data_IF_273948961693
#
_entry.id   IF_273948961693
#
_cell.length_a   1.000
_cell.length_b   1.000
_cell.length_c   1.000
_cell.angle_alpha   90.00
_cell.angle_beta   90.00
_cell.angle_gamma   90.00
#
_symmetry.space_group_name_H-M   'P 1'
#
loop_
_entity.id
_entity.type
_entity.pdbx_description
1 polymer ?
#
# COMPACT_ATOMS: atom_id res chain seq x y z
N UNK A 1 -6.48 -1.69 14.33
CA UNK A 1 -7.59 -2.52 13.34
C UNK A 1 -7.55 -4.32 13.79
N UNK A 2 -8.89 -4.69 13.78
CA UNK A 2 -9.25 -6.03 14.03
C UNK A 2 -8.71 -6.96 13.76
N UNK A 3 -7.88 -8.25 14.35
CA UNK A 3 -7.09 -9.31 13.62
C UNK A 3 -8.21 -10.42 13.82
N UNK A 4 -9.08 -9.99 13.63
CA UNK A 4 -10.63 -11.30 13.71
C UNK A 4 -10.92 -11.16 12.27
N UNK A 5 -11.46 -12.49 11.81
CA UNK A 5 -12.25 -13.01 10.72
C UNK A 5 -12.99 -11.56 10.01
N UNK A 6 -13.35 -11.54 8.86
CA UNK A 6 -14.37 -10.06 8.50
C UNK A 6 -15.57 -11.04 8.73
N UNK A 7 -16.13 -10.01 8.62
CA UNK A 7 -17.98 -9.74 9.42
C UNK A 7 -18.38 -10.94 7.72
N UNK A 8 -19.00 -12.07 7.71
CA UNK A 8 -19.64 -13.10 6.93
C UNK A 8 -19.87 -12.32 5.52
N UNK A 9 -19.46 -12.25 4.85
CA UNK A 9 -19.69 -12.34 3.41
C UNK A 9 -19.09 -10.90 2.69
N UNK A 10 -18.51 -10.60 3.76
CA UNK A 10 -17.83 -8.90 3.58
C UNK A 10 -16.11 -8.88 3.32
N UNK A 11 -15.46 -7.96 2.60
CA UNK A 11 -14.48 -8.03 2.43
C UNK A 11 -13.98 -7.13 3.98
N UNK A 12 -12.68 -7.92 4.13
CA UNK A 12 -11.60 -7.66 5.69
C UNK A 12 -11.24 -5.70 4.98
N UNK A 13 -10.80 -5.55 3.77
CA UNK A 13 -10.41 -4.31 3.86
C UNK A 13 -10.94 -3.74 2.08
N UNK A 14 -11.40 -2.68 2.48
CA UNK A 14 -11.83 -1.65 0.93
C UNK A 14 -11.34 -0.38 0.96
N UNK A 15 -10.61 0.13 -0.13
CA UNK A 15 -10.34 1.90 -0.44
C UNK A 15 -10.91 1.79 -1.34
N UNK A 16 -11.63 3.09 -1.49
CA UNK A 16 -12.37 4.01 -2.56
C UNK A 16 -11.37 5.23 -3.06
N UNK A 17 -11.13 5.29 -3.94
CA UNK A 17 -9.84 6.78 -4.57
C UNK A 17 -10.97 7.08 -5.29
N UNK A 18 -11.49 8.66 -5.01
CA UNK A 18 -12.48 8.93 -5.76
C UNK A 18 -11.55 10.43 -6.72
N UNK A 19 -12.07 10.79 -7.63
CA UNK A 19 -10.90 10.81 -8.93
C UNK A 19 -11.81 11.22 -10.03
N UNK A 20 -11.42 12.94 -10.32
CA UNK A 20 -12.38 13.47 -11.41
C UNK A 20 -12.63 12.64 -13.17
N UNK A 21 -11.79 11.48 -13.12
CA UNK A 21 -11.93 10.71 -14.57
C UNK A 21 -12.58 9.68 -14.00
N UNK A 22 -12.90 9.60 -12.58
CA UNK A 22 -12.90 8.11 -12.49
C UNK A 22 -12.55 7.66 -11.45
N UNK A 23 -13.24 6.42 -10.58
CA UNK A 23 -12.63 5.95 -9.28
C UNK A 23 -11.80 4.89 -9.29
N UNK A 24 -11.53 4.29 -8.14
CA UNK A 24 -10.20 3.70 -8.17
C UNK A 24 -11.08 2.72 -6.58
N UNK A 25 -11.67 1.19 -7.07
CA UNK A 25 -12.02 0.41 -5.83
C UNK A 25 -11.23 -0.69 -5.63
N UNK A 26 -9.95 -0.53 -4.73
CA UNK A 26 -8.97 -1.82 -4.12
C UNK A 26 -9.71 -2.77 -2.98
N UNK A 27 -10.47 -4.36 -3.46
CA UNK A 27 -10.64 -5.10 -2.46
C UNK A 27 -9.78 -5.78 -1.73
N UNK A 28 -9.63 -6.20 -0.38
CA UNK A 28 -8.66 -7.04 -0.20
C UNK A 28 -9.69 -7.71 0.64
N UNK A 29 -9.75 -9.06 0.49
CA UNK A 29 -10.59 -10.08 1.10
C UNK A 29 -10.30 -10.44 2.76
N UNK A 30 -8.64 -10.58 2.81
CA UNK A 30 -8.19 -11.22 3.54
C UNK A 30 -7.72 -10.13 4.72
N UNK A 31 -7.40 -9.38 4.20
CA UNK A 31 -6.86 -7.80 5.36
C UNK A 31 -6.53 -6.62 4.93
N UNK A 32 -6.05 -5.87 5.68
CA UNK A 32 -5.51 -4.73 5.51
C UNK A 32 -3.74 -5.15 5.48
N UNK A 33 -3.34 -5.57 5.29
CA UNK A 33 -2.09 -6.55 5.49
C UNK A 33 -1.53 -6.75 3.39
N UNK A 34 -2.10 -5.74 2.90
CA UNK A 34 -1.23 -5.89 1.05
C UNK A 34 -0.49 -6.45 0.58
N UNK A 35 0.39 -5.88 1.49
CA UNK A 35 2.19 -6.12 1.66
C UNK A 35 3.01 -7.58 1.89
N UNK A 36 1.91 -8.77 3.13
CA UNK A 36 1.98 -9.24 4.04
C UNK A 36 2.85 -10.52 3.55
N UNK A 37 2.16 -11.03 2.53
CA UNK A 37 2.18 -12.65 2.24
C UNK A 37 0.77 -13.06 2.84
N UNK A 38 0.19 -12.98 3.42
CA UNK A 38 -0.82 -13.43 4.40
C UNK A 38 -1.98 -13.08 3.69
N UNK A 39 -2.35 -12.10 2.98
CA UNK A 39 -3.30 -11.32 2.71
C UNK A 39 -3.97 -12.19 1.13
N UNK A 40 -2.70 -13.27 0.86
CA UNK A 40 -2.97 -13.96 -0.66
C UNK A 40 -3.95 -15.48 -0.41
N UNK A 41 -4.17 -15.58 0.11
CA UNK A 41 -5.23 -16.63 0.50
C UNK A 41 -6.65 -16.32 -0.84
N UNK A 42 -6.90 -14.80 -0.41
CA UNK A 42 -7.67 -14.46 -1.75
C UNK A 42 -7.04 -13.62 -2.13
N UNK A 43 -6.89 -13.50 -3.56
CA UNK A 43 -6.19 -12.52 -4.05
C UNK A 43 -6.91 -10.68 -4.46
N UNK A 44 -5.84 -9.87 -3.58
CA UNK A 44 -7.01 -8.77 -4.08
C UNK A 44 -7.16 -8.31 -5.52
N UNK A 45 -8.86 -7.47 -5.13
CA UNK A 45 -8.98 -6.78 -6.56
C UNK A 45 -8.78 -5.34 -6.56
N UNK A 46 -8.51 -5.13 -8.08
CA UNK A 46 -8.20 -3.47 -8.45
C UNK A 46 -9.34 -3.42 -9.81
N UNK A 47 -10.49 -2.69 -9.14
CA UNK A 47 -11.56 -2.37 -10.13
C UNK A 47 -11.43 -0.48 -10.02
N UNK A 48 -11.15 -0.30 -11.68
CA UNK A 48 -11.21 1.34 -12.18
C UNK A 48 -13.03 1.28 -12.70
N UNK A 49 -13.56 2.19 -12.20
CA UNK A 49 -14.88 2.59 -13.10
C UNK A 49 -14.07 4.06 -13.73
N UNK A 50 -14.11 3.95 -15.39
CA UNK A 50 -13.95 4.99 -15.81
C UNK A 50 -14.98 5.46 -16.19
N UNK A 51 -15.39 7.11 -15.87
CA UNK A 51 -16.72 8.10 -15.72
C UNK A 51 -17.40 9.07 -17.19
N UNK A 52 -16.14 8.95 -17.95
CA UNK A 52 -16.42 8.83 -19.85
C UNK A 52 -17.24 7.48 -20.48
N UNK A 53 -16.73 6.62 -20.11
CA UNK A 53 -17.18 5.64 -20.82
C UNK A 53 -18.38 5.04 -19.65
N UNK A 54 -18.54 4.93 -18.47
CA UNK A 54 -19.18 4.40 -17.61
C UNK A 54 -18.89 2.55 -17.55
N UNK A 55 -18.01 2.30 -17.46
CA UNK A 55 -17.26 0.75 -17.30
C UNK A 55 -16.57 0.94 -16.58
N UNK A 56 -16.39 -0.30 -15.75
CA UNK A 56 -15.94 -1.24 -15.29
C UNK A 56 -14.41 -1.98 -15.33
N UNK A 57 -13.89 -1.80 -15.48
CA UNK A 57 -12.35 -2.31 -15.71
C UNK A 57 -11.18 -3.09 -14.60
N UNK A 58 -11.34 -4.27 -14.87
CA UNK A 58 -10.59 -5.02 -13.95
C UNK A 58 -9.20 -5.26 -14.25
N UNK A 59 -8.25 -4.53 -13.02
CA UNK A 59 -6.79 -4.46 -13.10
C UNK A 59 -6.44 -5.61 -12.83
N UNK A 60 -5.79 -6.96 -13.55
CA UNK A 60 -5.00 -7.98 -12.84
C UNK A 60 -3.56 -7.42 -11.63
N UNK A 61 -4.13 -8.05 -11.00
CA UNK A 61 -2.58 -7.98 -9.54
C UNK A 61 -1.88 -9.04 -9.85
N UNK A 62 -0.64 -8.25 -10.66
CA UNK A 62 0.58 -9.85 -10.15
C UNK A 62 2.17 -9.46 -10.06
N UNK A 63 2.89 -10.19 -9.50
CA UNK A 63 4.11 -10.26 -9.22
C UNK A 63 4.85 -9.79 -10.54
N UNK A 64 5.97 -9.41 -10.70
CA UNK A 64 7.11 -9.39 -11.63
C UNK A 64 7.64 -10.96 -11.67
N UNK A 65 8.16 -11.27 -13.03
CA UNK A 65 8.32 -12.64 -13.23
C UNK A 65 9.44 -13.17 -12.35
N UNK A 66 10.78 -12.45 -11.85
CA UNK A 66 11.81 -12.94 -11.13
C UNK A 66 11.08 -12.56 -9.75
N UNK A 67 10.58 -11.48 -9.14
CA UNK A 67 9.49 -11.63 -7.91
C UNK A 67 8.67 -13.25 -7.60
N UNK A 68 8.29 -13.94 -8.75
CA UNK A 68 7.65 -15.22 -8.42
C UNK A 68 8.43 -16.45 -8.08
N UNK A 69 10.01 -16.29 -8.39
CA UNK A 69 10.78 -17.22 -7.77
C UNK A 69 11.07 -16.85 -6.23
N UNK A 70 10.25 -15.74 -5.43
CA UNK A 70 11.12 -15.68 -4.05
C UNK A 70 9.59 -16.23 -3.75
N UNK A 71 9.41 -16.52 -2.33
CA UNK A 71 8.77 -17.09 -1.05
C UNK A 71 7.68 -16.06 -1.28
N UNK A 72 6.35 -16.31 -0.98
CA UNK A 72 5.43 -15.06 -0.89
C UNK A 72 5.98 -13.80 -0.25
N UNK A 73 6.18 -13.78 0.83
CA UNK A 73 6.49 -13.29 2.17
C UNK A 73 7.52 -12.33 1.29
N UNK A 74 8.13 -12.55 0.56
CA UNK A 74 9.89 -12.29 0.54
C UNK A 74 9.97 -11.39 -1.06
N UNK A 75 8.22 -11.73 -1.93
CA UNK A 75 8.50 -10.61 -3.12
C UNK A 75 8.79 -9.06 -2.92
N UNK A 76 7.58 -9.06 -2.06
CA UNK A 76 7.63 -7.87 -1.81
C UNK A 76 9.19 -7.16 -0.96
N UNK A 77 10.10 -7.85 -0.11
CA UNK A 77 11.19 -7.08 0.27
C UNK A 77 11.89 -7.45 -0.89
N UNK A 78 12.26 -8.11 -1.63
CA UNK A 78 13.00 -8.60 -2.41
C UNK A 78 13.05 -7.41 -3.58
N UNK A 79 11.86 -6.73 -3.80
CA UNK A 79 11.54 -5.73 -4.67
C UNK A 79 12.23 -4.50 -3.99
N UNK A 80 12.32 -3.89 -2.58
CA UNK A 80 12.82 -3.25 -2.24
C UNK A 80 14.39 -3.48 -2.24
N UNK A 81 15.11 -4.25 -1.73
CA UNK A 81 16.72 -5.08 -2.44
C UNK A 81 17.20 -4.39 -3.46
N UNK A 82 15.89 -4.54 -4.51
CA UNK A 82 16.66 -4.62 -6.13
C UNK A 82 16.48 -3.11 -6.50
N UNK A 83 15.80 -2.01 -5.89
CA UNK A 83 15.57 -0.87 -5.93
C UNK A 83 16.80 -0.40 -5.07
N UNK A 84 17.59 -0.84 -3.75
CA UNK A 84 18.22 -0.66 -3.46
C UNK A 84 19.93 -0.99 -3.87
N UNK A 85 19.54 -2.01 -4.38
CA UNK A 85 21.03 -2.32 -5.30
C UNK A 85 21.29 -1.37 -6.56
N UNK A 86 20.41 -0.92 -7.14
CA UNK A 86 20.15 -0.53 -8.31
C UNK A 86 20.70 1.03 -8.03
N UNK A 87 20.14 1.94 -6.52
CA UNK A 87 21.07 2.85 -6.07
C UNK A 87 22.04 2.82 -5.36
N UNK A 88 22.52 2.25 -5.19
CA UNK A 88 23.74 0.98 -4.13
C UNK A 88 24.60 0.80 -5.36
N UNK A 89 26.03 1.70 -5.73
CA UNK A 89 27.02 0.97 -6.89
C UNK A 89 28.19 1.14 -6.30
N UNK A 90 28.72 -0.40 -5.63
CA UNK A 90 29.98 -0.22 -5.35
C UNK A 90 30.65 0.40 -3.86
N UNK A 91 29.67 0.58 -2.87
CA UNK A 91 29.86 1.62 -1.63
C UNK A 91 29.57 3.25 -1.74
N UNK A 92 29.15 3.36 -3.15
CA UNK A 92 28.33 5.13 -2.91
C UNK A 92 26.94 4.85 -3.92
N UNK A 93 25.89 6.11 -2.96
CA UNK A 93 24.85 5.98 -3.68
C UNK A 93 25.34 6.06 -4.70
N UNK A 94 24.11 6.35 -5.81
CA UNK A 94 23.68 7.00 -6.99
C UNK A 94 24.40 8.35 -6.82
N UNK A 95 24.78 9.50 -7.86
CA UNK A 95 24.70 10.68 -7.60
C UNK A 95 23.32 11.38 -8.04
N UNK A 96 22.69 10.48 -8.88
CA UNK A 96 21.11 11.39 -8.87
C UNK A 96 20.34 10.49 -8.21
N UNK A 97 19.26 11.13 -8.29
CA UNK A 97 18.13 10.17 -7.56
C UNK A 97 17.58 9.42 -8.52
N UNK A 98 16.97 8.01 -8.25
CA UNK A 98 16.07 6.78 -8.99
C UNK A 98 15.03 7.87 -9.38
N UNK A 99 14.85 7.49 -10.51
CA UNK A 99 13.02 7.87 -11.29
C UNK A 99 12.02 7.48 -9.72
N UNK A 100 10.51 7.84 -9.85
CA UNK A 100 10.28 8.05 -9.20
C UNK A 100 8.61 6.44 -8.73
N UNK A 101 9.58 5.83 -9.69
CA UNK A 101 9.04 4.22 -9.71
C UNK A 101 9.87 3.39 -9.46
N UNK A 102 11.08 3.66 -9.49
CA UNK A 102 12.33 2.83 -8.70
C UNK A 102 12.81 3.03 -7.36
N UNK A 103 12.34 4.38 -7.32
CA UNK A 103 12.63 4.80 -5.14
C UNK A 103 11.91 3.93 -4.86
N UNK A 104 12.90 3.82 -3.19
CA UNK A 104 12.45 3.13 -2.10
C UNK A 104 12.55 3.68 -1.36
N UNK A 105 11.23 3.45 -0.33
CA UNK A 105 11.82 4.26 1.02
C UNK A 105 13.03 4.44 1.94
N UNK A 106 12.99 5.44 2.17
CA UNK A 106 14.54 6.33 2.49
C UNK A 106 14.30 6.24 4.43
N UNK A 107 15.14 6.96 5.36
CA UNK A 107 14.93 7.27 6.31
C UNK A 107 13.92 8.61 6.90
N UNK A 108 14.39 9.24 6.02
CA UNK A 108 13.40 10.70 5.89
C UNK A 108 11.52 9.91 5.56
N UNK A 109 11.38 8.84 4.79
CA UNK A 109 10.01 8.96 4.45
C UNK A 109 9.56 8.06 5.63
N UNK A 110 10.40 7.54 6.23
CA UNK A 110 9.54 7.14 7.67
C UNK A 110 9.73 8.47 9.00
N UNK A 111 10.55 9.11 9.15
CA UNK A 111 10.44 10.11 9.89
C UNK A 111 8.77 11.10 9.71
N UNK A 112 8.66 11.31 8.59
CA UNK A 112 7.10 11.98 7.76
C UNK A 112 6.41 11.44 8.23
N UNK A 113 6.54 9.92 8.09
CA UNK A 113 5.07 9.17 8.80
C UNK A 113 5.09 9.08 10.04
N UNK A 114 6.40 9.45 10.86
CA UNK A 114 5.83 9.44 11.94
C UNK A 114 5.03 10.48 12.71
N UNK A 115 5.55 11.42 12.00
CA UNK A 115 5.29 13.24 12.12
C UNK A 115 3.79 13.08 12.17
N UNK A 116 3.33 12.65 11.04
CA UNK A 116 1.62 12.43 10.61
C UNK A 116 0.96 11.66 11.70
N UNK A 117 2.17 10.59 12.87
CA UNK A 117 1.17 9.38 13.22
C UNK A 117 1.32 10.35 14.69
N UNK A 118 1.67 11.25 15.23
CA UNK A 118 1.93 12.20 16.74
C UNK A 118 0.83 13.33 16.27
N UNK A 119 0.77 13.93 14.79
CA UNK A 119 -0.72 14.59 14.61
C UNK A 119 -1.89 13.83 14.82
N UNK A 120 -1.92 12.91 14.50
CA UNK A 120 -3.26 12.33 14.52
C UNK A 120 -3.96 11.77 15.84
N UNK A 121 -3.06 11.24 16.41
CA UNK A 121 -2.94 11.11 18.16
C UNK A 121 -3.14 12.46 19.10
N UNK A 122 -2.10 13.45 18.24
CA UNK A 122 -2.35 14.54 19.28
C UNK A 122 -4.00 15.03 18.78
N UNK A 123 -4.63 14.79 17.45
CA UNK A 123 -5.82 15.42 17.22
C UNK A 123 -6.73 14.71 18.01
N UNK A 124 -6.50 13.64 18.27
CA UNK A 124 -7.56 12.79 18.92
C UNK A 124 -7.42 13.21 20.10
N UNK A 125 -6.53 13.60 20.97
CA UNK A 125 -6.58 13.68 22.28
C UNK A 125 -7.52 14.99 22.10
N UNK A 126 -7.18 15.98 21.46
CA UNK A 126 -7.98 17.34 21.65
C UNK A 126 -9.46 17.27 21.64
N UNK A 127 -9.83 15.94 20.49
CA UNK A 127 -11.26 16.27 20.35
C UNK A 127 -11.31 15.23 21.38
N UNK A 128 -11.00 14.57 22.16
CA UNK A 128 -11.92 13.60 23.51
C UNK A 128 -12.23 14.65 24.57
N UNK A 129 -10.76 15.33 24.80
CA UNK A 129 -10.84 16.25 26.03
C UNK A 129 -12.12 17.35 25.27
N UNK A 130 -12.16 17.86 24.10
CA UNK A 130 -13.70 19.09 23.90
C UNK A 130 -15.04 18.33 23.98
N UNK A 131 -15.09 16.77 24.06
CA UNK A 131 -16.46 16.26 24.36
C UNK A 131 -16.79 16.16 25.92
N UNK A 132 -15.74 16.24 26.58
CA UNK A 132 -16.46 16.48 27.81
C UNK A 132 -16.62 17.80 29.04
N UNK A 133 -16.76 18.78 27.85
CA UNK A 133 -17.25 20.13 28.16
C UNK A 133 -18.85 20.44 27.71
#
# INVERSE_FOLDING_TARGET
MRAGKPFKGQPAFEWTIHGEKGDILFTSPAGPYIFSGDSYDIQPRIEIHDLETDEVVNVEWDWLDWQKDLFIRGRNVGGVYDRYAAWWDGGRSAEKELPDAERFPRLLDAQVRMDHLEKILKDFDEAVESLKE
#
